data_IF_340566046158
#
_entry.id   IF_340566046158
#
_cell.length_a   1.000
_cell.length_b   1.000
_cell.length_c   1.000
_cell.angle_alpha   90.00
_cell.angle_beta   90.00
_cell.angle_gamma   90.00
#
_symmetry.space_group_name_H-M   'P 1'
#
loop_
_entity.id
_entity.type
_entity.pdbx_description
1 polymer ?
#
# COMPACT_ATOMS: atom_id res chain seq x y z
N UNK A 1 30.42 -14.98 18.29
CA UNK A 1 29.29 -14.33 18.45
C UNK A 1 28.33 -15.64 18.96
N UNK A 2 27.11 -14.74 19.91
CA UNK A 2 25.87 -15.48 20.52
C UNK A 2 25.20 -14.80 19.17
N UNK A 3 24.49 -16.39 18.90
CA UNK A 3 23.16 -15.78 17.41
C UNK A 3 21.85 -15.76 18.44
N UNK A 4 21.61 -14.75 18.86
CA UNK A 4 19.67 -14.49 19.39
C UNK A 4 19.25 -14.64 18.43
N UNK A 5 17.86 -15.50 19.25
CA UNK A 5 17.43 -16.68 18.35
C UNK A 5 16.31 -15.87 18.51
N UNK A 6 16.01 -14.14 17.62
CA UNK A 6 15.02 -13.30 17.71
C UNK A 6 13.71 -14.44 16.58
N UNK A 7 12.59 -14.44 16.98
CA UNK A 7 11.53 -14.85 16.43
C UNK A 7 11.10 -13.70 15.76
N UNK A 8 11.48 -13.02 14.37
CA UNK A 8 10.69 -12.28 13.63
C UNK A 8 9.52 -11.92 12.94
N UNK A 9 8.36 -11.63 13.89
CA UNK A 9 7.06 -11.57 13.14
C UNK A 9 7.21 -10.39 11.84
N UNK A 10 6.89 -10.90 10.34
CA UNK A 10 6.67 -10.06 9.75
C UNK A 10 5.78 -8.71 9.11
N UNK A 11 5.02 -8.39 10.52
CA UNK A 11 4.11 -7.57 10.29
C UNK A 11 5.13 -6.48 11.56
N UNK A 12 5.85 -6.68 12.08
CA UNK A 12 7.17 -6.05 13.26
C UNK A 12 8.08 -5.44 12.17
N UNK A 13 8.43 -6.50 11.48
CA UNK A 13 9.44 -5.81 10.49
C UNK A 13 8.93 -4.84 9.42
N UNK A 14 7.81 -4.82 9.45
CA UNK A 14 7.07 -3.81 8.18
C UNK A 14 7.32 -2.25 8.86
N UNK A 15 6.38 -2.39 10.23
CA UNK A 15 6.46 -1.41 11.41
C UNK A 15 7.37 -0.86 11.48
N UNK A 16 8.02 -1.78 11.86
CA UNK A 16 10.02 -0.97 12.08
C UNK A 16 10.40 -0.23 10.92
N UNK A 17 10.71 -1.19 9.39
CA UNK A 17 11.08 -0.62 8.09
C UNK A 17 10.01 0.78 8.10
N UNK A 18 8.91 1.06 7.96
CA UNK A 18 8.04 2.19 7.69
C UNK A 18 8.60 3.39 8.88
N UNK A 19 9.22 2.77 10.30
CA UNK A 19 9.90 3.70 11.58
C UNK A 19 11.07 4.32 10.49
N UNK A 20 11.48 3.15 10.18
CA UNK A 20 13.11 3.51 9.75
C UNK A 20 12.91 4.89 8.52
N UNK A 21 11.89 4.44 7.45
CA UNK A 21 12.01 5.39 6.17
C UNK A 21 11.20 6.50 6.93
N UNK A 22 10.37 6.64 7.40
CA UNK A 22 9.74 8.03 8.10
C UNK A 22 11.09 8.79 8.68
N UNK A 23 11.76 7.89 10.06
CA UNK A 23 12.55 9.02 9.94
C UNK A 23 13.72 9.22 9.74
N UNK A 24 14.06 8.47 8.50
CA UNK A 24 15.28 8.82 7.43
C UNK A 24 14.38 10.12 6.40
N UNK A 25 13.51 9.99 6.08
CA UNK A 25 12.73 11.09 5.34
C UNK A 25 12.93 12.34 6.17
N UNK A 26 12.33 12.73 6.98
CA UNK A 26 12.25 13.60 8.22
C UNK A 26 13.83 14.11 8.15
N UNK A 27 14.56 13.71 8.43
CA UNK A 27 16.10 13.86 8.60
C UNK A 27 16.90 14.10 7.77
N UNK A 28 16.33 13.75 6.34
CA UNK A 28 16.85 14.39 5.08
C UNK A 28 17.18 15.60 4.73
N UNK A 29 14.97 16.22 5.14
CA UNK A 29 15.07 17.09 4.91
C UNK A 29 15.31 18.07 5.58
N UNK A 30 15.98 17.97 6.43
CA UNK A 30 16.28 18.50 7.85
C UNK A 30 17.81 19.03 7.28
N UNK A 31 18.44 17.79 7.16
CA UNK A 31 20.27 18.01 6.45
C UNK A 31 20.79 18.77 5.99
N UNK A 32 19.82 20.04 5.06
CA UNK A 32 20.46 21.17 5.02
C UNK A 32 20.43 22.61 5.81
N UNK A 33 20.10 22.06 6.98
CA UNK A 33 20.26 23.03 8.13
C UNK A 33 21.09 23.28 8.70
N UNK A 34 22.11 24.03 8.15
CA UNK A 34 23.32 24.68 9.44
C UNK A 34 22.76 25.77 10.45
N UNK A 35 23.91 25.19 11.60
CA UNK A 35 23.09 26.01 12.68
C UNK A 35 23.13 24.78 14.00
N UNK A 36 22.46 25.35 15.16
CA UNK A 36 21.91 24.74 16.04
C UNK A 36 20.53 23.70 16.46
N UNK A 37 20.46 23.40 15.02
CA UNK A 37 19.51 22.81 14.50
C UNK A 37 19.94 21.12 13.82
N UNK A 38 20.94 21.47 13.91
CA UNK A 38 22.38 19.97 12.68
C UNK A 38 22.14 18.82 13.42
N UNK A 39 21.56 18.04 12.92
CA UNK A 39 21.14 16.56 13.37
C UNK A 39 22.55 15.67 13.99
N UNK A 40 22.53 15.30 14.78
CA UNK A 40 23.30 14.27 15.41
C UNK A 40 23.30 13.28 14.13
N UNK A 41 24.53 12.86 13.66
CA UNK A 41 24.76 11.58 12.73
C UNK A 41 23.86 10.35 13.10
N UNK A 42 23.02 9.87 12.58
CA UNK A 42 22.12 8.97 13.09
C UNK A 42 22.78 7.56 12.14
N UNK A 43 22.84 6.16 13.19
CA UNK A 43 23.73 5.25 13.16
C UNK A 43 22.98 4.68 12.10
N UNK A 44 22.02 5.03 11.97
CA UNK A 44 21.35 3.85 10.24
C UNK A 44 21.44 4.66 8.71
N UNK A 45 22.05 6.04 8.80
CA UNK A 45 21.62 6.88 8.24
C UNK A 45 22.69 6.61 6.67
N UNK A 46 24.12 6.30 6.66
CA UNK A 46 24.25 5.42 5.63
C UNK A 46 23.67 4.45 4.56
N UNK A 47 23.19 3.48 5.98
CA UNK A 47 22.63 2.23 5.48
C UNK A 47 21.28 2.37 4.13
N UNK A 48 20.80 3.37 5.08
CA UNK A 48 19.28 3.86 4.53
C UNK A 48 19.82 4.98 3.26
N UNK A 49 20.75 5.54 3.29
CA UNK A 49 21.18 6.40 1.80
C UNK A 49 21.08 5.40 0.57
N UNK A 50 21.90 4.49 1.19
CA UNK A 50 22.38 3.24 -0.36
C UNK A 50 21.21 2.31 -0.52
N UNK A 51 20.24 2.48 0.26
CA UNK A 51 18.89 1.88 -0.24
C UNK A 51 18.05 2.64 -0.95
N UNK A 52 17.68 3.93 0.17
CA UNK A 52 16.99 5.33 -0.55
C UNK A 52 17.59 6.22 -1.54
N UNK A 53 18.43 6.63 -1.18
CA UNK A 53 19.04 7.36 -1.41
C UNK A 53 19.88 7.56 -2.79
N UNK A 54 19.72 6.18 -3.22
CA UNK A 54 19.84 6.33 -4.99
C UNK A 54 18.47 5.93 -5.50
N UNK A 55 18.24 7.46 -5.85
CA UNK A 55 16.73 7.68 -6.83
C UNK A 55 17.79 7.65 -8.45
N UNK A 56 17.20 6.74 -8.86
CA UNK A 56 17.28 6.90 -10.62
C UNK A 56 16.99 8.16 -11.19
N UNK A 57 18.03 8.90 -11.28
CA UNK A 57 17.44 10.36 -11.93
C UNK A 57 16.63 9.60 -13.32
N UNK A 58 15.58 9.84 -13.04
CA UNK A 58 14.52 10.15 -14.39
C UNK A 58 14.28 11.34 -14.45
N UNK A 59 15.53 11.82 -15.18
CA UNK A 59 15.54 13.58 -15.81
C UNK A 59 14.61 12.89 -16.82
N UNK A 60 13.72 13.72 -17.17
CA UNK A 60 12.64 13.63 -18.38
C UNK A 60 14.28 13.64 -19.62
N UNK A 61 13.82 12.75 -20.62
CA UNK A 61 14.98 13.12 -21.63
C UNK A 61 14.17 15.14 -21.92
N UNK A 62 15.69 15.94 -22.29
CA UNK A 62 15.46 17.12 -22.73
C UNK A 62 14.48 17.35 -24.03
N UNK A 63 14.19 16.29 -24.49
CA UNK A 63 13.21 17.16 -25.51
C UNK A 63 11.85 17.24 -25.31
N UNK A 64 11.09 17.30 -23.86
CA UNK A 64 9.93 17.12 -23.54
C UNK A 64 9.25 18.71 -23.66
N UNK A 65 10.21 19.81 -23.46
CA UNK A 65 9.95 20.90 -23.13
C UNK A 65 10.35 21.67 -24.05
N UNK A 66 10.16 21.33 -25.35
CA UNK A 66 10.18 22.09 -26.44
C UNK A 66 8.54 22.76 -26.71
N UNK A 67 7.43 22.84 -26.49
CA UNK A 67 6.26 23.70 -26.77
C UNK A 67 5.88 24.32 -25.39
N UNK A 68 6.24 26.33 -25.69
CA UNK A 68 5.93 27.09 -25.24
C UNK A 68 7.34 27.84 -24.64
N UNK A 69 7.91 28.31 -25.04
CA UNK A 69 9.36 28.95 -24.73
C UNK A 69 9.17 30.46 -25.80
N UNK A 70 8.37 31.36 -25.37
CA UNK A 70 8.12 33.02 -26.21
C UNK A 70 9.22 33.28 -25.17
N UNK A 71 10.18 33.97 -25.33
CA UNK A 71 10.99 34.55 -24.42
C UNK A 71 10.67 35.75 -23.75
N UNK A 72 11.51 35.72 -22.61
CA UNK A 72 11.63 37.08 -21.80
C UNK A 72 12.70 36.52 -20.77
N UNK A 73 13.71 37.97 -20.69
CA UNK A 73 15.48 37.62 -20.12
C UNK A 73 14.97 37.59 -18.92
N UNK A 74 16.52 36.98 -18.05
CA UNK A 74 16.42 36.91 -16.65
C UNK A 74 15.95 38.14 -15.69
N UNK A 75 16.09 37.66 -14.52
CA UNK A 75 16.41 38.28 -13.36
C UNK A 75 16.22 36.87 -11.90
N UNK A 76 17.38 37.25 -11.15
CA UNK A 76 16.90 36.16 -9.51
C UNK A 76 16.61 37.07 -8.72
N UNK A 77 15.87 37.23 -8.35
CA UNK A 77 15.41 37.52 -7.09
C UNK A 77 14.54 36.83 -6.10
N UNK A 78 14.70 36.32 -4.93
CA UNK A 78 14.25 36.62 -3.26
C UNK A 78 12.86 36.15 -3.33
N UNK A 79 12.44 34.67 -2.50
CA UNK A 79 12.82 35.08 -1.17
C UNK A 79 11.10 35.25 -0.41
N UNK A 80 10.14 34.54 -0.45
CA UNK A 80 9.17 34.50 0.82
C UNK A 80 8.93 33.37 1.36
N UNK A 81 9.36 33.33 2.70
CA UNK A 81 9.09 32.73 3.98
C UNK A 81 7.72 32.43 4.07
N UNK A 82 7.12 31.28 4.19
CA UNK A 82 5.55 31.14 5.29
C UNK A 82 6.21 29.77 6.20
N UNK A 83 6.95 29.78 7.23
CA UNK A 83 6.66 29.12 8.24
C UNK A 83 4.57 29.20 8.85
N UNK A 84 4.68 27.38 8.88
CA UNK A 84 3.64 27.48 9.58
C UNK A 84 3.84 26.41 10.47
N UNK A 85 4.24 26.58 11.75
CA UNK A 85 5.25 25.66 12.78
C UNK A 85 3.41 24.98 13.50
N UNK A 86 3.10 23.95 13.02
CA UNK A 86 2.22 23.02 14.01
C UNK A 86 2.49 21.77 13.74
N UNK A 87 2.37 20.66 15.00
CA UNK A 87 2.50 20.53 16.10
C UNK A 87 2.67 18.93 16.53
N UNK A 88 3.52 18.61 17.63
CA UNK A 88 3.33 17.82 18.59
C UNK A 88 3.50 16.13 18.34
N UNK A 89 4.74 15.35 19.01
CA UNK A 89 5.30 14.85 19.27
C UNK A 89 3.92 13.95 20.51
N UNK A 90 3.50 12.96 20.36
CA UNK A 90 3.99 11.87 21.63
C UNK A 90 4.23 10.96 21.60
N UNK A 91 4.95 10.31 22.67
CA UNK A 91 5.60 8.86 22.86
C UNK A 91 4.90 7.97 23.22
N UNK A 92 4.37 6.93 23.72
CA UNK A 92 4.33 5.89 24.56
C UNK A 92 5.38 4.70 24.31
N UNK A 93 6.39 4.90 25.40
CA UNK A 93 7.66 3.90 25.96
C UNK A 93 7.72 3.66 27.73
N UNK A 94 7.41 3.49 28.47
CA UNK A 94 7.67 3.17 30.21
C UNK A 94 8.99 3.02 30.42
N UNK A 95 9.66 3.75 30.89
CA UNK A 95 10.96 3.30 31.40
C UNK A 95 10.89 4.30 32.99
N UNK A 96 11.22 3.60 33.80
CA UNK A 96 11.20 3.82 35.49
C UNK A 96 12.49 4.57 35.76
N UNK A 97 12.47 5.48 36.40
CA UNK A 97 13.97 5.87 37.13
C UNK A 97 13.46 7.22 38.13
N UNK A 98 14.01 7.12 39.65
CA UNK A 98 13.54 7.98 40.58
C UNK A 98 13.75 9.43 41.04
N UNK A 99 12.89 9.83 41.19
CA UNK A 99 13.22 11.41 42.10
C UNK A 99 13.69 12.72 41.84
N UNK A 100 12.99 13.48 40.62
CA UNK A 100 13.05 14.57 40.78
C UNK A 100 11.92 15.44 40.88
N UNK A 101 11.01 15.89 41.97
CA UNK A 101 9.79 16.82 42.37
C UNK A 101 10.14 18.14 41.33
N UNK A 102 9.80 18.29 40.06
CA UNK A 102 9.96 19.32 39.11
C UNK A 102 8.36 19.38 39.11
N UNK A 103 7.64 20.50 39.48
CA UNK A 103 6.16 20.92 39.47
C UNK A 103 6.40 21.14 37.93
N UNK A 104 5.57 20.62 36.94
CA UNK A 104 5.33 20.29 35.76
C UNK A 104 4.04 21.56 35.34
N UNK A 105 3.95 22.75 35.30
CA UNK A 105 2.85 23.22 34.81
C UNK A 105 1.68 22.79 33.78
N UNK A 106 0.90 21.96 33.81
CA UNK A 106 0.06 21.41 32.85
C UNK A 106 -0.75 22.33 32.02
N UNK A 107 0.07 22.14 31.07
CA UNK A 107 -0.58 23.04 29.56
C UNK A 107 -2.29 22.61 29.33
N UNK A 108 -2.96 23.56 29.58
CA UNK A 108 -4.29 23.11 29.60
C UNK A 108 -4.59 22.65 27.77
N UNK A 109 -4.95 21.12 27.51
CA UNK A 109 -5.24 20.92 26.13
C UNK A 109 -6.36 21.66 25.48
N UNK A 110 -5.91 22.48 24.29
CA UNK A 110 -6.79 23.16 23.24
C UNK A 110 -7.81 22.65 23.20
N UNK A 111 -9.10 22.14 23.39
CA UNK A 111 -10.05 21.20 22.62
C UNK A 111 -9.62 21.55 21.05
N UNK A 112 -9.68 20.91 20.50
CA UNK A 112 -9.62 20.59 18.49
C UNK A 112 -10.66 21.34 18.12
N UNK A 113 -10.53 22.26 17.11
CA UNK A 113 -11.71 23.17 16.84
C UNK A 113 -12.39 21.90 16.05
N UNK A 114 -13.97 22.69 16.03
CA UNK A 114 -15.37 21.66 15.88
C UNK A 114 -14.92 21.72 14.11
N UNK A 115 -14.23 22.30 13.19
CA UNK A 115 -14.19 21.89 11.99
C UNK A 115 -13.39 20.93 11.77
N UNK A 116 -12.33 20.70 12.40
CA UNK A 116 -11.37 19.41 12.49
C UNK A 116 -12.44 17.81 12.33
N UNK A 117 -13.26 18.45 13.62
CA UNK A 117 -13.91 16.62 13.46
C UNK A 117 -15.17 16.69 12.18
N UNK A 118 -15.71 17.90 11.91
CA UNK A 118 -16.42 17.39 10.43
C UNK A 118 -15.39 17.23 9.36
N UNK A 119 -14.02 17.46 9.06
CA UNK A 119 -13.76 16.86 8.37
C UNK A 119 -13.16 15.53 8.46
N UNK A 120 -12.73 14.96 9.80
CA UNK A 120 -12.44 13.47 10.06
C UNK A 120 -13.81 12.70 9.72
N UNK A 121 -15.15 13.30 10.36
CA UNK A 121 -16.08 12.27 9.69
C UNK A 121 -16.71 12.16 8.19
N UNK A 122 -16.21 13.64 7.58
CA UNK A 122 -16.31 13.16 6.33
C UNK A 122 -15.24 12.68 5.79
N UNK A 123 -14.18 12.43 5.79
CA UNK A 123 -12.99 11.33 5.57
C UNK A 123 -13.25 10.37 5.60
N UNK A 124 -14.27 9.78 6.71
CA UNK A 124 -14.56 8.19 7.04
C UNK A 124 -16.13 8.09 6.51
N UNK A 125 -16.39 8.77 6.02
CA UNK A 125 -17.67 8.41 5.26
C UNK A 125 -17.08 8.39 3.82
N UNK A 126 -16.33 9.02 3.34
CA UNK A 126 -15.44 8.89 2.23
C UNK A 126 -15.14 7.54 2.11
N UNK A 127 -14.17 7.55 2.90
CA UNK A 127 -13.14 5.49 2.98
C UNK A 127 -14.30 4.90 3.16
N UNK A 128 -15.25 4.53 4.03
CA UNK A 128 -16.16 4.22 3.72
C UNK A 128 -17.00 3.25 2.38
N UNK A 129 -17.47 4.82 1.88
CA UNK A 129 -17.60 4.29 -0.16
C UNK A 129 -17.24 4.41 -0.51
N UNK A 130 -15.43 4.37 -0.36
CA UNK A 130 -14.79 3.93 -1.37
C UNK A 130 -14.17 1.89 -0.86
N UNK A 131 -14.39 1.58 0.53
CA UNK A 131 -14.51 0.05 0.21
C UNK A 131 -15.40 -0.52 -0.07
N UNK A 132 -16.74 0.05 0.12
CA UNK A 132 -18.02 -0.48 -0.65
C UNK A 132 -17.56 -0.50 -1.72
N UNK A 133 -17.37 0.97 -2.85
CA UNK A 133 -17.16 0.37 -4.08
C UNK A 133 -15.80 -0.66 -4.17
N UNK A 134 -14.95 -0.59 -3.67
CA UNK A 134 -13.79 -2.40 -4.28
C UNK A 134 -14.71 -2.97 -3.66
N UNK A 135 -15.42 -3.22 -2.81
CA UNK A 135 -16.15 -4.51 -2.29
C UNK A 135 -16.85 -5.23 -3.37
N UNK A 136 -17.96 -4.02 -3.74
CA UNK A 136 -18.41 -4.28 -5.11
C UNK A 136 -18.04 -4.75 -6.00
N UNK A 137 -16.86 -4.30 -6.34
CA UNK A 137 -15.90 -4.28 -7.71
C UNK A 137 -15.27 -5.70 -7.71
N UNK A 138 -14.75 -6.42 -6.37
CA UNK A 138 -14.05 -7.52 -5.95
C UNK A 138 -15.51 -8.48 -5.88
N UNK A 139 -16.59 -8.59 -5.50
CA UNK A 139 -17.84 -9.25 -5.51
C UNK A 139 -18.20 -9.16 -7.16
N UNK A 140 -17.84 -8.12 -8.04
CA UNK A 140 -18.30 -8.47 -9.26
C UNK A 140 -17.72 -9.11 -10.27
N UNK A 141 -16.20 -9.55 -9.56
CA UNK A 141 -15.17 -10.20 -10.79
C UNK A 141 -15.58 -11.61 -9.98
N UNK A 142 -15.48 -11.64 -8.79
CA UNK A 142 -15.80 -13.20 -8.13
C UNK A 142 -16.97 -13.78 -9.11
N UNK A 143 -18.00 -12.94 -9.15
CA UNK A 143 -19.10 -13.25 -10.08
C UNK A 143 -18.75 -13.49 -11.42
N UNK A 144 -18.47 -13.24 -12.21
CA UNK A 144 -17.89 -13.41 -13.56
C UNK A 144 -17.10 -14.68 -13.42
N UNK A 145 -16.12 -15.11 -12.68
CA UNK A 145 -15.05 -15.99 -12.35
C UNK A 145 -16.56 -17.36 -12.23
N UNK A 146 -17.45 -17.13 -11.83
CA UNK A 146 -18.22 -17.96 -10.68
C UNK A 146 -18.95 -18.33 -12.48
N UNK A 147 -19.39 -17.81 -12.50
CA UNK A 147 -20.11 -17.98 -14.15
C UNK A 147 -19.57 -18.62 -15.40
N UNK A 148 -17.82 -18.42 -15.19
CA UNK A 148 -16.96 -19.13 -16.50
C UNK A 148 -16.61 -20.42 -15.68
N UNK A 149 -16.91 -20.44 -14.83
CA UNK A 149 -16.38 -22.11 -14.31
C UNK A 149 -17.67 -22.71 -14.41
N UNK A 150 -19.39 -22.05 -13.90
CA UNK A 150 -19.93 -22.69 -14.18
C UNK A 150 -20.42 -23.17 -16.06
N UNK A 151 -20.04 -22.28 -16.65
CA UNK A 151 -20.26 -22.83 -17.95
C UNK A 151 -19.51 -23.77 -18.51
N UNK A 152 -18.38 -24.02 -17.92
CA UNK A 152 -17.12 -25.05 -18.38
C UNK A 152 -17.67 -26.01 -17.77
N UNK A 153 -18.01 -25.91 -16.97
CA UNK A 153 -18.40 -27.67 -15.97
C UNK A 153 -19.90 -28.25 -16.68
N UNK A 154 -21.28 -27.29 -17.23
CA UNK A 154 -22.35 -27.50 -17.85
C UNK A 154 -21.22 -28.14 -19.40
N UNK A 155 -20.51 -27.51 -20.19
CA UNK A 155 -20.01 -27.94 -21.04
C UNK A 155 -19.11 -29.18 -21.09
N UNK A 156 -19.06 -29.80 -20.28
CA UNK A 156 -17.96 -30.82 -19.87
C UNK A 156 -19.25 -31.80 -20.02
N UNK A 157 -20.00 -31.60 -18.82
CA UNK A 157 -21.01 -32.25 -18.78
C UNK A 157 -22.19 -32.81 -19.95
N UNK A 158 -22.58 -31.70 -21.02
CA UNK A 158 -23.07 -31.66 -21.91
C UNK A 158 -22.35 -32.74 -22.92
N UNK A 159 -20.79 -32.87 -22.77
CA UNK A 159 -20.33 -33.71 -23.78
C UNK A 159 -19.75 -34.71 -22.69
N UNK A 160 -20.06 -34.93 -21.97
CA UNK A 160 -20.00 -36.64 -21.70
C UNK A 160 -21.69 -37.38 -21.37
N UNK A 161 -22.07 -36.64 -21.39
CA UNK A 161 -24.05 -36.85 -21.87
C UNK A 161 -23.96 -37.47 -23.21
N UNK A 162 -23.36 -36.54 -24.63
CA UNK A 162 -23.04 -37.30 -25.92
C UNK A 162 -22.12 -38.24 -26.27
N UNK A 163 -21.40 -38.21 -25.43
CA UNK A 163 -20.16 -39.65 -25.09
C UNK A 163 -20.96 -40.93 -24.66
N UNK A 164 -21.84 -40.78 -23.97
CA UNK A 164 -22.87 -42.06 -22.96
C UNK A 164 -23.72 -42.06 -23.74
N UNK A 165 -24.60 -41.60 -24.90
CA UNK A 165 -25.46 -41.47 -26.03
C UNK A 165 -25.28 -42.47 -27.00
N UNK A 166 -23.54 -41.74 -27.54
CA UNK A 166 -22.74 -42.45 -28.54
C UNK A 166 -22.59 -43.77 -27.80
N UNK A 167 -22.09 -44.22 -26.86
CA UNK A 167 -21.70 -45.70 -26.41
C UNK A 167 -22.88 -46.93 -26.16
N UNK A 168 -23.79 -45.92 -25.61
CA UNK A 168 -25.46 -47.03 -25.67
C UNK A 168 -26.01 -46.70 -27.13
N UNK A 169 -25.82 -45.82 -28.01
CA UNK A 169 -25.83 -46.37 -29.76
C UNK A 169 -25.05 -47.48 -30.21
N UNK A 170 -23.70 -47.25 -29.89
CA UNK A 170 -22.94 -48.59 -30.54
C UNK A 170 -23.12 -49.88 -29.32
N UNK A 171 -23.57 -50.11 -27.99
CA UNK A 171 -23.86 -51.13 -27.46
C UNK A 171 -24.97 -51.53 -28.13
N UNK A 172 -25.74 -51.12 -28.51
CA UNK A 172 -27.60 -51.46 -29.29
C UNK A 172 -27.04 -51.91 -30.19
N UNK A 173 -26.11 -51.43 -31.24
CA UNK A 173 -26.20 -52.38 -32.66
C UNK A 173 -25.00 -53.44 -32.57
N UNK A 174 -24.05 -53.30 -31.33
CA UNK A 174 -23.53 -54.49 -31.01
C UNK A 174 -24.39 -55.76 -30.75
N UNK A 175 -25.83 -55.55 -30.26
CA UNK A 175 -26.73 -56.73 -29.46
C UNK A 175 -27.09 -56.86 -30.83
N UNK A 176 -27.83 -55.81 -31.54
CA UNK A 176 -28.30 -56.37 -32.18
C UNK A 176 -27.76 -56.95 -33.67
N UNK A 177 -26.63 -56.84 -34.17
CA UNK A 177 -25.57 -57.49 -34.92
C UNK A 177 -25.74 -59.56 -34.23
N UNK A 178 -25.63 -58.90 -32.98
CA UNK A 178 -25.22 -61.00 -32.14
C UNK A 178 -26.23 -61.38 -32.00
N UNK A 179 -27.65 -61.39 -32.29
CA UNK A 179 -28.65 -61.31 -32.54
C UNK A 179 -29.10 -61.72 -33.75
N UNK A 180 -28.52 -61.07 -34.67
CA UNK A 180 -28.85 -61.53 -36.29
C UNK A 180 -27.63 -62.88 -36.30
N UNK A 181 -26.92 -63.08 -35.62
CA UNK A 181 -25.35 -64.06 -35.64
C UNK A 181 -26.55 -65.65 -35.38
N UNK A 182 -27.14 -65.46 -34.62
CA UNK A 182 -27.94 -66.38 -33.73
C UNK A 182 -29.43 -66.74 -34.12
N UNK A 183 -29.28 -66.59 -35.45
CA UNK A 183 -30.61 -67.02 -35.93
C UNK A 183 -30.54 -67.80 -37.23
#
# INVERSE_FOLDING_TARGET
MKKQQYEVDGLKCKKKWDNLVSTYKSRKGKQNLTGRGALKCWKFEREMEDILGRKRSIAPPSNYLASTIMSGPKSPGQGTTVSDSSIHENEDLDFVSEDVAVCAKTKRKQEKPLWVAEVLDQNLICQEQMWDKFAALENSKLEKIKELEERKINAIKDMEEKRMDLENRKVGLLQSILEKLNK
#
